data_IF_273485902092
#
_entry.id   IF_273485902092
#
_cell.length_a   1.000
_cell.length_b   1.000
_cell.length_c   1.000
_cell.angle_alpha   90.00
_cell.angle_beta   90.00
_cell.angle_gamma   90.00
#
_symmetry.space_group_name_H-M   'P 1'
#
loop_
_entity.id
_entity.type
_entity.pdbx_description
1 polymer ?
#
# COMPACT_ATOMS: atom_id res chain seq x y z
N UNK A 1 -0.41 -43.47 -16.79
CA UNK A 1 0.79 -44.26 -16.06
C UNK A 1 1.82 -43.81 -15.49
N UNK A 2 2.33 -44.40 -14.77
CA UNK A 2 3.66 -43.71 -13.73
C UNK A 2 5.25 -44.32 -14.85
N UNK A 3 5.95 -42.55 -14.95
CA UNK A 3 6.58 -42.39 -15.75
C UNK A 3 7.96 -43.58 -14.87
N UNK A 4 8.25 -43.61 -13.73
CA UNK A 4 9.06 -44.63 -12.90
C UNK A 4 9.20 -46.08 -14.03
N UNK A 5 8.21 -46.34 -14.72
CA UNK A 5 8.07 -47.76 -15.23
C UNK A 5 9.20 -47.78 -16.51
N UNK A 6 9.57 -46.79 -17.01
CA UNK A 6 10.35 -46.90 -17.96
C UNK A 6 11.83 -46.23 -17.69
N UNK A 7 12.09 -46.42 -16.59
CA UNK A 7 13.50 -46.15 -16.14
C UNK A 7 14.56 -47.05 -16.41
N UNK A 8 15.78 -46.76 -16.88
CA UNK A 8 17.05 -47.73 -16.66
C UNK A 8 17.98 -46.79 -16.11
N UNK A 9 18.64 -48.41 -15.71
CA UNK A 9 20.03 -48.04 -15.00
C UNK A 9 21.01 -47.50 -15.42
N UNK A 10 21.61 -46.40 -15.84
CA UNK A 10 22.51 -46.25 -16.11
C UNK A 10 24.09 -46.44 -16.38
N UNK A 11 23.87 -47.95 -15.55
CA UNK A 11 25.45 -48.62 -15.26
C UNK A 11 25.19 -50.00 -16.05
N UNK A 12 24.23 -50.66 -15.63
CA UNK A 12 23.82 -51.57 -16.65
C UNK A 12 22.79 -51.99 -17.18
N UNK A 13 22.22 -50.85 -17.60
CA UNK A 13 21.19 -50.60 -18.37
C UNK A 13 19.91 -51.58 -18.07
N UNK A 14 19.75 -52.41 -17.03
CA UNK A 14 18.58 -52.89 -16.39
C UNK A 14 17.18 -51.47 -16.34
N UNK A 15 16.30 -52.93 -16.80
CA UNK A 15 15.22 -51.59 -17.25
C UNK A 15 14.55 -52.16 -16.10
N UNK A 16 13.43 -51.24 -15.48
CA UNK A 16 12.42 -51.40 -14.01
C UNK A 16 11.19 -52.19 -14.18
N UNK A 17 11.00 -52.12 -15.91
CA UNK A 17 9.92 -53.06 -16.11
C UNK A 17 10.35 -54.28 -15.88
N UNK A 18 11.76 -54.71 -16.37
CA UNK A 18 11.64 -56.24 -16.30
C UNK A 18 12.02 -56.75 -15.24
N UNK A 19 11.70 -56.40 -13.84
CA UNK A 19 11.50 -56.59 -12.54
C UNK A 19 11.68 -55.60 -11.26
N UNK A 20 11.47 -56.12 -10.65
CA UNK A 20 10.86 -55.37 -8.80
C UNK A 20 12.56 -54.87 -8.14
N UNK A 21 13.36 -54.33 -8.80
CA UNK A 21 14.44 -53.60 -7.89
C UNK A 21 14.48 -52.56 -7.82
N UNK A 22 14.48 -52.09 -6.45
CA UNK A 22 14.54 -50.08 -5.90
C UNK A 22 15.24 -49.50 -7.34
N UNK A 23 15.09 -48.36 -7.73
CA UNK A 23 15.74 -48.03 -8.10
C UNK A 23 16.34 -46.80 -7.50
N UNK A 24 17.28 -45.88 -7.48
CA UNK A 24 17.86 -44.62 -6.91
C UNK A 24 18.06 -43.66 -7.95
N UNK A 25 18.21 -42.48 -7.39
CA UNK A 25 18.65 -40.87 -8.05
C UNK A 25 19.82 -40.33 -7.53
N UNK A 26 20.68 -40.17 -7.63
CA UNK A 26 21.49 -39.79 -7.27
C UNK A 26 21.46 -37.87 -6.71
N UNK A 27 22.68 -37.20 -6.51
CA UNK A 27 21.94 -35.61 -6.22
C UNK A 27 23.08 -35.48 -7.60
N UNK A 28 23.23 -35.74 -8.66
CA UNK A 28 24.11 -35.25 -9.82
C UNK A 28 22.87 -35.56 -11.00
N UNK A 29 22.05 -36.50 -10.89
CA UNK A 29 20.77 -36.66 -12.13
C UNK A 29 20.52 -37.72 -12.36
N UNK A 30 21.49 -38.70 -12.19
CA UNK A 30 21.92 -40.07 -12.01
C UNK A 30 21.05 -41.39 -11.80
N UNK A 31 20.55 -42.28 -12.73
CA UNK A 31 19.39 -42.96 -12.20
C UNK A 31 20.37 -44.98 -12.20
N UNK A 32 20.42 -45.63 -10.83
CA UNK A 32 20.92 -46.92 -10.75
C UNK A 32 20.40 -47.65 -10.05
N UNK A 33 20.55 -49.38 -10.54
CA UNK A 33 19.53 -50.11 -9.63
C UNK A 33 20.49 -50.35 -8.70
N UNK A 34 19.43 -50.87 -7.52
CA UNK A 34 19.85 -51.65 -6.32
C UNK A 34 21.42 -51.87 -6.52
N UNK A 35 21.78 -52.96 -7.32
CA UNK A 35 22.71 -53.73 -7.18
C UNK A 35 23.78 -52.76 -8.02
N UNK A 36 23.90 -51.58 -8.91
CA UNK A 36 24.93 -50.87 -9.26
C UNK A 36 24.89 -49.48 -8.27
N UNK A 37 24.39 -49.14 -7.39
CA UNK A 37 24.50 -48.36 -6.55
C UNK A 37 25.12 -48.84 -4.77
N UNK A 38 24.36 -50.15 -4.77
CA UNK A 38 25.25 -51.31 -3.47
C UNK A 38 26.93 -51.42 -3.70
N UNK A 39 27.31 -51.33 -4.85
CA UNK A 39 29.05 -51.55 -5.07
C UNK A 39 30.24 -50.46 -4.39
N UNK A 40 29.46 -49.33 -3.63
CA UNK A 40 30.25 -48.86 -2.51
C UNK A 40 30.74 -48.30 -2.33
N UNK A 41 30.80 -46.90 -3.40
CA UNK A 41 31.24 -45.80 -3.80
C UNK A 41 30.49 -44.62 -3.44
N UNK A 42 30.98 -44.02 -2.88
CA UNK A 42 30.14 -42.43 -2.68
C UNK A 42 30.34 -41.65 -3.84
N UNK A 43 31.14 -42.43 -5.05
CA UNK A 43 31.19 -41.39 -6.06
C UNK A 43 30.42 -41.92 -6.83
N UNK A 44 29.65 -41.00 -7.76
CA UNK A 44 28.68 -41.43 -9.10
C UNK A 44 29.62 -42.21 -10.19
N UNK A 45 28.87 -43.44 -10.35
CA UNK A 45 29.41 -44.58 -11.41
C UNK A 45 29.37 -43.64 -12.79
N UNK A 46 29.00 -42.84 -13.09
CA UNK A 46 28.37 -42.15 -14.32
C UNK A 46 29.49 -41.13 -14.57
N UNK A 47 28.97 -39.96 -13.62
CA UNK A 47 29.99 -37.93 -13.80
C UNK A 47 31.32 -38.10 -12.79
N UNK A 48 31.48 -39.34 -11.96
CA UNK A 48 32.68 -39.43 -11.20
C UNK A 48 32.44 -38.20 -10.09
N UNK A 49 31.45 -37.59 -9.71
CA UNK A 49 31.08 -36.65 -8.76
C UNK A 49 31.58 -37.28 -7.66
N UNK A 50 32.07 -37.33 -6.55
CA UNK A 50 32.22 -37.52 -5.38
C UNK A 50 31.05 -37.61 -3.89
N UNK A 51 30.83 -38.63 -3.13
CA UNK A 51 29.92 -37.79 -2.04
C UNK A 51 28.45 -37.55 -2.40
N UNK A 52 28.48 -38.69 -2.91
CA UNK A 52 27.03 -38.10 -3.72
C UNK A 52 25.73 -38.62 -2.39
N UNK A 53 25.00 -38.05 -2.75
CA UNK A 53 23.42 -38.28 -2.37
C UNK A 53 22.58 -39.09 -2.47
N UNK A 54 22.27 -39.86 -2.49
CA UNK A 54 21.11 -40.91 -3.21
C UNK A 54 19.70 -40.74 -2.15
N UNK A 55 18.10 -41.06 -3.80
CA UNK A 55 17.26 -40.92 -2.71
C UNK A 55 16.68 -41.85 -3.97
N UNK A 56 16.00 -43.36 -2.59
CA UNK A 56 15.15 -44.36 -3.26
C UNK A 56 13.85 -43.61 -4.23
N UNK A 57 13.71 -43.94 -5.35
CA UNK A 57 12.30 -43.99 -6.25
C UNK A 57 11.45 -44.74 -6.17
N UNK A 58 11.14 -44.73 -4.52
CA UNK A 58 9.55 -45.41 -4.53
C UNK A 58 8.52 -44.70 -4.65
N UNK A 59 7.23 -45.33 -4.83
CA UNK A 59 6.01 -44.15 -5.12
C UNK A 59 5.26 -44.30 -3.90
N UNK A 60 4.66 -43.36 -3.52
CA UNK A 60 4.61 -42.16 -3.88
C UNK A 60 5.99 -41.50 -3.95
N UNK A 61 6.17 -40.83 -5.41
CA UNK A 61 7.95 -39.65 -5.39
C UNK A 61 7.59 -38.63 -4.55
N UNK A 62 8.77 -38.49 -3.75
CA UNK A 62 9.46 -37.14 -2.90
C UNK A 62 8.34 -35.94 -3.77
N UNK A 63 8.08 -35.42 -3.37
CA UNK A 63 7.85 -33.57 -4.25
C UNK A 63 8.73 -32.89 -4.40
N UNK A 64 10.13 -32.92 -3.34
CA UNK A 64 11.14 -32.35 -4.43
C UNK A 64 11.50 -32.87 -5.47
N UNK A 65 11.18 -33.89 -5.90
CA UNK A 65 12.05 -34.60 -6.94
C UNK A 65 10.72 -34.90 -7.85
N UNK A 66 9.42 -35.49 -7.49
CA UNK A 66 7.90 -35.22 -8.76
C UNK A 66 8.30 -34.85 -10.01
N UNK A 67 8.67 -33.71 -10.18
CA UNK A 67 8.60 -32.37 -11.41
C UNK A 67 9.99 -33.17 -12.80
N UNK A 68 10.79 -33.86 -11.74
CA UNK A 68 12.04 -34.66 -13.13
C UNK A 68 11.07 -35.89 -13.60
N UNK A 69 10.07 -36.22 -12.76
CA UNK A 69 9.52 -37.30 -13.69
C UNK A 69 8.03 -36.71 -14.27
N UNK A 70 7.74 -35.91 -14.08
CA UNK A 70 6.67 -35.00 -15.12
C UNK A 70 6.26 -35.33 -16.26
N UNK A 71 5.91 -35.66 -17.32
CA UNK A 71 5.41 -35.90 -18.44
C UNK A 71 5.83 -34.31 -19.20
N UNK A 72 6.91 -34.18 -20.52
CA UNK A 72 7.65 -33.28 -20.82
C UNK A 72 6.42 -31.86 -21.12
N UNK A 73 5.75 -33.05 -21.63
CA UNK A 73 4.02 -31.53 -22.02
C UNK A 73 3.60 -31.31 -21.37
N UNK A 74 3.14 -31.87 -19.99
CA UNK A 74 2.32 -31.59 -18.82
C UNK A 74 3.55 -30.27 -18.37
N UNK A 75 4.70 -30.37 -18.41
CA UNK A 75 5.70 -29.68 -17.73
C UNK A 75 5.60 -28.79 -18.37
N UNK A 76 6.00 -28.33 -19.90
CA UNK A 76 6.02 -26.99 -20.40
C UNK A 76 3.99 -26.35 -20.45
N UNK A 77 3.08 -27.33 -20.55
CA UNK A 77 1.70 -26.80 -20.41
C UNK A 77 1.93 -25.81 -18.53
N UNK A 78 2.35 -26.44 -18.35
CA UNK A 78 2.24 -25.50 -16.57
C UNK A 78 3.34 -24.24 -16.84
N UNK A 79 4.66 -24.89 -17.04
CA UNK A 79 5.42 -23.88 -16.97
C UNK A 79 4.65 -22.07 -17.76
N UNK A 80 4.11 -22.77 -19.37
CA UNK A 80 3.17 -21.43 -19.84
C UNK A 80 2.02 -20.85 -18.58
N UNK A 81 1.59 -21.67 -18.30
CA UNK A 81 0.11 -21.40 -17.41
C UNK A 81 1.00 -20.34 -15.93
N UNK A 82 2.09 -20.68 -15.08
CA UNK A 82 2.73 -19.86 -14.85
C UNK A 82 2.96 -18.78 -15.26
N UNK A 83 3.59 -18.91 -16.51
CA UNK A 83 3.88 -17.55 -17.41
C UNK A 83 2.81 -16.82 -17.67
N UNK A 84 2.10 -17.03 -17.89
CA UNK A 84 0.66 -16.07 -18.64
C UNK A 84 -0.08 -15.58 -17.30
N UNK A 85 0.14 -16.27 -15.74
CA UNK A 85 -0.45 -15.34 -14.70
C UNK A 85 0.31 -14.67 -14.39
N UNK A 86 1.59 -14.95 -14.16
CA UNK A 86 2.95 -13.65 -13.95
C UNK A 86 3.26 -12.41 -14.69
N UNK A 87 2.77 -13.07 -16.13
CA UNK A 87 2.22 -11.44 -16.90
C UNK A 87 1.06 -10.63 -16.89
N UNK A 88 -0.53 -11.70 -16.80
CA UNK A 88 -1.44 -10.90 -15.90
C UNK A 88 -1.06 -10.18 -15.21
N UNK A 89 -0.52 -10.98 -13.91
CA UNK A 89 -0.33 -9.74 -12.48
C UNK A 89 0.18 -8.79 -13.09
N UNK A 90 1.21 -8.76 -13.73
CA UNK A 90 2.17 -7.76 -13.86
C UNK A 90 1.28 -6.72 -14.70
N UNK A 91 0.50 -7.40 -15.82
CA UNK A 91 -0.46 -6.12 -16.37
C UNK A 91 -1.41 -5.59 -15.50
N UNK A 92 -1.70 -5.93 -14.85
CA UNK A 92 -2.69 -5.61 -13.47
C UNK A 92 -2.15 -4.29 -12.75
N UNK A 93 -1.16 -4.45 -12.45
CA UNK A 93 -0.34 -4.00 -11.25
C UNK A 93 -0.18 -2.93 -12.07
N UNK A 94 0.35 -2.63 -13.61
CA UNK A 94 0.76 -1.78 -14.40
C UNK A 94 -0.19 -0.38 -14.42
N UNK A 95 -1.37 -1.48 -14.67
CA UNK A 95 -3.07 -0.45 -15.06
C UNK A 95 -3.11 0.11 -13.55
N UNK A 96 -2.79 -0.30 -12.70
CA UNK A 96 -3.23 0.30 -11.25
C UNK A 96 -2.71 1.21 -10.75
N UNK A 97 -0.91 0.93 -10.88
CA UNK A 97 -0.10 2.75 -11.32
C UNK A 97 -0.63 3.86 -12.08
N UNK A 98 -0.37 3.10 -13.13
CA UNK A 98 -1.31 4.33 -14.48
C UNK A 98 -2.27 4.95 -13.55
N UNK A 99 -3.42 4.17 -13.14
CA UNK A 99 -4.33 5.10 -12.67
C UNK A 99 -4.32 6.17 -11.21
N UNK A 100 -3.19 5.34 -10.71
CA UNK A 100 -2.98 6.01 -9.13
C UNK A 100 -2.16 7.55 -9.64
N UNK A 101 -1.60 7.36 -10.93
CA UNK A 101 -0.49 8.20 -11.16
C UNK A 101 -1.90 9.41 -11.92
N UNK A 102 -3.08 9.10 -12.59
CA UNK A 102 -3.57 10.01 -12.87
C UNK A 102 -4.79 10.62 -11.78
N UNK A 103 -4.87 9.82 -10.78
CA UNK A 103 -5.49 10.68 -9.55
C UNK A 103 -4.75 11.49 -8.55
N UNK A 104 -3.18 11.25 -8.78
CA UNK A 104 -1.99 12.31 -7.89
C UNK A 104 -2.40 13.43 -8.81
N UNK A 105 -1.89 12.85 -9.89
CA UNK A 105 -2.44 13.91 -11.14
C UNK A 105 -2.86 15.41 -11.20
N UNK A 106 -4.20 14.82 -11.06
CA UNK A 106 -5.59 15.15 -10.83
C UNK A 106 -6.09 16.04 -9.86
N UNK A 107 -5.17 15.85 -8.89
CA UNK A 107 -5.11 16.51 -7.08
C UNK A 107 -4.30 17.25 -7.19
N UNK A 108 -3.50 16.82 -7.60
CA UNK A 108 -1.94 18.47 -7.94
C UNK A 108 -2.34 19.33 -8.70
N UNK A 109 -3.42 19.28 -9.75
CA UNK A 109 -3.83 20.22 -10.50
C UNK A 109 -4.73 20.82 -9.91
N UNK A 110 -6.03 20.50 -8.92
CA UNK A 110 -6.56 21.04 -8.14
C UNK A 110 -6.24 22.26 -7.04
N UNK A 111 -5.30 21.19 -6.57
CA UNK A 111 -3.96 22.00 -5.44
C UNK A 111 -3.85 23.31 -5.95
N UNK A 112 -2.99 22.96 -7.40
CA UNK A 112 -2.50 24.24 -7.90
C UNK A 112 -3.57 25.24 -7.92
N UNK A 113 -4.40 24.94 -8.59
CA UNK A 113 -5.39 26.25 -8.94
C UNK A 113 -6.06 26.88 -7.35
N UNK A 114 -6.82 25.98 -6.44
CA UNK A 114 -6.79 26.45 -5.54
C UNK A 114 -5.72 27.82 -4.87
N UNK A 115 -4.90 27.11 -4.61
CA UNK A 115 -3.69 27.74 -4.10
C UNK A 115 -3.63 29.24 -4.98
N UNK A 116 -3.98 29.66 -6.36
CA UNK A 116 -3.62 30.33 -6.89
C UNK A 116 -4.92 31.46 -6.92
N UNK A 117 -6.09 30.60 -6.40
CA UNK A 117 -7.30 31.17 -6.22
C UNK A 117 -7.43 32.32 -4.48
N UNK A 118 -6.55 31.35 -3.41
CA UNK A 118 -6.22 31.72 -2.60
C UNK A 118 -5.42 33.07 -2.15
N UNK A 119 -4.39 32.78 -3.01
CA UNK A 119 -3.71 34.25 -3.54
C UNK A 119 -4.09 35.22 -4.24
N UNK A 120 -4.98 35.32 -5.02
CA UNK A 120 -6.50 36.36 -5.34
C UNK A 120 -6.67 36.98 -4.18
N UNK A 121 -7.87 36.03 -3.34
CA UNK A 121 -8.20 36.24 -2.29
C UNK A 121 -7.42 37.13 -1.28
N UNK A 122 -5.98 37.03 -1.16
CA UNK A 122 -5.84 37.68 0.04
C UNK A 122 -4.81 38.66 -0.40
N UNK A 123 -4.47 38.88 -1.98
CA UNK A 123 -4.39 40.19 -3.05
C UNK A 123 -5.60 41.06 -2.73
N UNK A 124 -6.70 40.51 -3.13
CA UNK A 124 -7.87 41.48 -2.89
C UNK A 124 -8.59 42.15 -1.70
N UNK A 125 -8.20 41.04 -0.15
CA UNK A 125 -8.42 41.43 1.13
C UNK A 125 -7.33 42.59 1.78
N UNK A 126 -5.82 42.18 0.99
CA UNK A 126 -4.87 43.60 1.43
C UNK A 126 -5.64 44.82 0.98
N UNK A 127 -5.78 45.14 -0.58
CA UNK A 127 -6.43 46.37 -1.12
C UNK A 127 -7.37 46.90 -0.65
N UNK A 128 -8.74 45.49 -0.01
CA UNK A 128 -9.82 46.81 0.71
C UNK A 128 -9.36 46.98 2.32
N UNK A 129 -8.56 46.29 3.04
CA UNK A 129 -8.25 46.62 3.92
C UNK A 129 -7.34 48.29 3.63
N UNK A 130 -6.10 48.45 2.72
CA UNK A 130 -5.91 49.37 2.51
C UNK A 130 -6.88 51.06 2.49
N UNK A 131 -7.54 50.52 1.19
CA UNK A 131 -8.77 51.58 1.09
C UNK A 131 -9.75 51.67 2.30
N UNK A 132 -9.93 50.78 3.17
CA UNK A 132 -10.63 50.92 4.25
C UNK A 132 -9.92 51.99 5.36
N UNK A 133 -8.49 51.79 5.11
CA UNK A 133 -7.55 52.59 6.19
C UNK A 133 -7.63 54.13 5.78
N UNK A 134 -7.86 54.20 3.83
CA UNK A 134 -7.49 55.43 3.62
C UNK A 134 -8.49 56.13 4.14
N UNK A 135 -9.93 55.50 4.13
CA UNK A 135 -11.10 56.14 3.87
C UNK A 135 -11.37 56.44 5.82
N UNK A 136 -10.53 55.93 6.31
CA UNK A 136 -10.66 56.21 7.96
C UNK A 136 -9.08 57.47 8.28
N UNK A 137 -8.43 57.39 7.54
CA UNK A 137 -7.39 58.27 7.33
C UNK A 137 -8.09 60.06 6.78
N UNK A 138 -8.61 60.21 6.13
CA UNK A 138 -9.56 61.15 5.33
C UNK A 138 -10.89 61.81 5.95
N UNK A 139 -11.14 60.51 6.96
CA UNK A 139 -12.31 60.78 7.92
C UNK A 139 -11.98 61.97 9.27
N UNK A 140 -10.93 61.56 9.74
CA UNK A 140 -10.07 62.10 10.60
C UNK A 140 -9.46 63.35 10.35
N UNK A 141 -8.83 63.52 9.04
CA UNK A 141 -8.32 64.66 8.67
C UNK A 141 -9.26 65.68 8.55
N UNK A 142 -10.14 65.66 8.26
CA UNK A 142 -11.70 66.50 7.90
C UNK A 142 -12.21 66.87 9.67
N UNK A 143 -12.12 65.86 10.55
CA UNK A 143 -12.44 66.53 11.27
C UNK A 143 -11.04 67.13 12.11
N UNK A 144 -10.37 68.20 12.38
CA UNK A 144 -10.16 69.23 12.77
C UNK A 144 -11.15 69.99 13.96
N UNK A 145 -10.98 69.81 15.35
CA UNK A 145 -11.92 70.85 15.83
C UNK A 145 -11.16 71.96 15.76
N UNK A 146 -12.34 73.00 15.89
CA UNK A 146 -12.11 74.58 15.81
C UNK A 146 -11.75 74.59 16.96
N UNK A 147 -10.55 74.63 17.93
CA UNK A 147 -9.74 75.02 18.95
C UNK A 147 -9.50 76.20 18.96
N UNK A 148 -10.87 77.38 19.06
CA UNK A 148 -10.74 78.64 19.10
C UNK A 148 -11.56 79.33 20.52
N UNK A 149 -10.77 79.12 21.77
CA UNK A 149 -10.93 80.56 22.45
C UNK A 149 -12.39 81.01 22.65
N UNK A 150 -12.68 80.97 23.95
CA UNK A 150 -13.56 82.39 24.63
C UNK A 150 -13.67 81.41 25.91
N UNK A 151 -13.45 82.11 26.86
CA UNK A 151 -14.25 82.75 28.06
C UNK A 151 -15.48 82.30 28.75
N UNK A 152 -15.52 82.14 30.31
CA UNK A 152 -16.31 82.89 31.14
C UNK A 152 -17.98 83.06 30.51
N UNK A 153 -18.78 82.49 30.67
CA UNK A 153 -19.68 82.37 31.81
C UNK A 153 -21.03 81.69 31.83
N UNK A 154 -21.65 81.01 33.39
CA UNK A 154 -22.92 81.16 32.60
C UNK A 154 -23.53 79.45 32.59
N UNK A 155 -23.91 78.41 33.63
CA UNK A 155 -24.90 77.39 34.21
C UNK A 155 -25.32 76.21 32.98
N UNK A 156 -24.67 75.41 34.04
CA UNK A 156 -25.37 74.26 34.01
C UNK A 156 -26.67 73.47 33.50
N UNK A 157 -27.28 72.66 32.90
CA UNK A 157 -27.84 72.11 31.94
C UNK A 157 -27.00 70.56 31.67
N UNK A 158 -27.23 69.85 32.63
CA UNK A 158 -27.10 68.42 32.11
C UNK A 158 -27.82 67.69 31.55
N UNK A 159 -27.40 67.21 30.34
CA UNK A 159 -28.81 66.30 29.35
C UNK A 159 -28.48 64.84 30.12
N UNK A 160 -29.67 64.30 30.47
CA UNK A 160 -29.28 62.78 30.70
C UNK A 160 -28.82 61.98 29.99
N UNK A 161 -28.39 61.15 30.38
CA UNK A 161 -27.94 59.85 29.57
C UNK A 161 -29.34 59.04 29.03
N UNK A 162 -29.50 58.64 28.17
CA UNK A 162 -30.90 58.06 27.51
C UNK A 162 -30.61 56.93 27.34
N UNK A 163 -29.55 56.33 26.44
CA UNK A 163 -29.17 54.78 25.97
C UNK A 163 -27.79 54.74 26.49
N UNK A 164 -28.53 53.89 27.88
CA UNK A 164 -27.39 52.38 28.17
C UNK A 164 -28.58 51.48 28.74
N UNK A 165 -28.72 50.66 27.48
CA UNK A 165 -29.32 48.57 28.50
C UNK A 165 -28.23 48.14 27.72
N UNK A 166 -27.83 47.12 28.70
CA UNK A 166 -26.98 45.77 28.11
C UNK A 166 -27.93 45.01 27.74
N UNK A 167 -27.57 44.14 27.01
CA UNK A 167 -28.17 42.85 26.71
C UNK A 167 -26.84 41.93 26.61
N UNK A 168 -26.14 41.06 27.63
CA UNK A 168 -25.44 39.84 27.03
C UNK A 168 -26.62 38.69 26.93
N UNK A 169 -26.47 38.05 25.44
CA UNK A 169 -27.08 36.76 25.94
C UNK A 169 -26.34 35.78 24.57
N UNK A 170 -25.02 34.93 25.05
CA UNK A 170 -25.50 33.88 25.45
C UNK A 170 -25.24 32.59 23.85
N UNK A 171 -24.78 31.90 23.61
CA UNK A 171 -25.24 30.95 22.94
C UNK A 171 -26.31 30.26 22.27
N UNK A 172 -26.07 29.28 21.39
CA UNK A 172 -26.53 28.92 20.59
C UNK A 172 -27.82 28.72 19.78
N UNK A 173 -27.16 28.48 18.44
CA UNK A 173 -28.06 28.26 17.16
C UNK A 173 -27.79 27.07 16.22
N UNK A 174 -28.36 26.13 16.80
CA UNK A 174 -28.54 24.95 16.34
C UNK A 174 -29.21 24.13 15.98
N UNK A 175 -29.59 23.93 14.68
CA UNK A 175 -31.15 23.18 13.93
C UNK A 175 -32.64 24.07 13.56
N UNK A 176 -33.41 24.21 13.21
CA UNK A 176 -33.76 22.96 11.75
C UNK A 176 -34.01 24.05 10.64
N UNK A 177 -34.13 23.48 9.24
CA UNK A 177 -34.56 22.43 8.75
C UNK A 177 -34.57 22.01 7.57
N UNK A 178 -34.84 21.48 7.25
CA UNK A 178 -34.33 19.56 6.52
C UNK A 178 -35.70 20.75 5.08
N UNK A 179 -35.09 19.97 3.97
CA UNK A 179 -35.89 20.55 2.36
C UNK A 179 -35.29 21.65 1.90
N UNK A 180 -34.79 21.32 1.00
CA UNK A 180 -35.16 20.43 -0.81
C UNK A 180 -33.88 20.33 -1.53
N UNK A 181 -33.26 18.99 -1.32
CA UNK A 181 -32.61 18.72 -3.03
C UNK A 181 -33.20 18.07 -4.20
N UNK A 182 -32.78 19.04 -5.14
CA UNK A 182 -32.85 18.64 -6.41
C UNK A 182 -33.24 17.15 -6.84
N UNK A 183 -34.11 16.10 -6.97
CA UNK A 183 -33.76 14.55 -7.53
C UNK A 183 -33.08 14.70 -8.69
N UNK A 184 -32.05 13.94 -8.81
CA UNK A 184 -31.36 13.64 -10.26
C UNK A 184 -31.67 12.20 -10.26
N UNK A 185 -32.36 11.40 -11.54
CA UNK A 185 -32.49 10.21 -11.69
C UNK A 185 -31.44 9.41 -12.22
N UNK A 186 -30.73 8.89 -11.54
CA UNK A 186 -29.84 7.48 -12.01
C UNK A 186 -29.63 6.20 -11.63
N UNK A 187 -31.46 5.85 -11.51
CA UNK A 187 -31.52 4.07 -10.87
C UNK A 187 -30.66 3.40 -12.22
N UNK A 188 -29.34 2.85 -11.11
CA UNK A 188 -28.71 1.43 -11.82
C UNK A 188 -28.42 0.44 -10.28
N UNK A 189 -29.22 -0.53 -10.34
CA UNK A 189 -29.68 -1.49 -9.32
C UNK A 189 -28.10 -2.19 -9.69
N UNK A 190 -27.60 -2.30 -8.47
CA UNK A 190 -26.63 -3.35 -8.01
C UNK A 190 -26.58 -4.55 -7.14
N UNK A 191 -26.72 -5.68 -7.90
CA UNK A 191 -27.37 -6.51 -6.75
C UNK A 191 -26.55 -6.64 -5.52
N UNK A 192 -27.70 -6.98 -4.31
CA UNK A 192 -26.85 -7.28 -2.59
C UNK A 192 -26.63 -8.80 -3.45
N UNK A 193 -25.41 -8.67 -2.70
CA UNK A 193 -24.01 -9.97 -2.63
C UNK A 193 -24.19 -10.58 -1.17
N UNK A 194 -24.91 -12.29 -1.63
CA UNK A 194 -25.27 -13.05 -0.68
C UNK A 194 -24.47 -13.17 1.19
N UNK A 195 -25.03 -13.24 2.24
CA UNK A 195 -24.12 -13.34 3.11
C UNK A 195 -23.47 -14.55 4.11
N UNK A 196 -23.02 -15.35 2.95
CA UNK A 196 -22.46 -16.39 3.08
C UNK A 196 -20.70 -16.36 2.80
N UNK A 197 -20.28 -14.98 2.84
CA UNK A 197 -18.61 -14.65 2.60
C UNK A 197 -17.59 -14.85 4.29
N UNK A 198 -17.10 -15.93 4.26
CA UNK A 198 -16.19 -16.34 5.66
C UNK A 198 -15.30 -15.53 5.80
N UNK A 199 -14.86 -13.81 5.14
CA UNK A 199 -14.34 -12.47 5.36
C UNK A 199 -14.40 -11.57 6.27
N UNK A 200 -15.70 -11.57 6.29
CA UNK A 200 -15.97 -10.48 7.51
C UNK A 200 -16.00 -10.92 8.96
N UNK A 201 -14.83 -10.55 9.30
CA UNK A 201 -14.91 -10.43 10.78
C UNK A 201 -13.97 -9.11 11.19
N UNK A 202 -14.55 -8.00 11.56
CA UNK A 202 -13.92 -6.97 12.38
C UNK A 202 -13.87 -7.24 13.51
N UNK A 203 -12.79 -7.20 14.09
CA UNK A 203 -11.96 -7.24 15.58
C UNK A 203 -12.38 -5.39 16.02
N UNK A 204 -12.66 -5.31 17.12
CA UNK A 204 -12.11 -3.62 17.65
C UNK A 204 -10.89 -3.92 18.20
N UNK A 205 -10.31 -2.67 18.10
CA UNK A 205 -9.23 -2.54 19.23
C UNK A 205 -8.30 -1.09 18.98
N UNK A 206 -9.80 -0.10 19.21
CA UNK A 206 -9.04 0.99 20.07
C UNK A 206 -8.03 0.87 21.25
N UNK A 207 -6.84 1.71 20.96
CA UNK A 207 -5.66 1.53 22.06
C UNK A 207 -4.97 3.06 20.85
N UNK A 208 -6.11 4.11 21.55
CA UNK A 208 -4.98 5.47 21.40
C UNK A 208 -4.10 6.07 22.56
N UNK A 209 -2.39 5.91 22.36
CA UNK A 209 -1.57 6.67 23.19
C UNK A 209 -1.51 8.11 22.99
N UNK A 210 -1.06 9.02 23.86
CA UNK A 210 -1.18 10.31 23.65
C UNK A 210 0.14 10.44 23.25
N UNK A 211 0.32 11.36 21.84
CA UNK A 211 1.60 12.00 21.89
C UNK A 211 1.52 13.35 22.67
N UNK A 212 2.77 13.46 23.13
CA UNK A 212 2.83 14.97 24.18
C UNK A 212 4.02 15.58 23.03
N UNK A 213 3.03 17.16 23.09
CA UNK A 213 4.09 18.25 22.88
C UNK A 213 4.75 18.84 21.64
N UNK A 214 4.04 19.67 21.17
CA UNK A 214 4.53 20.35 20.29
C UNK A 214 4.37 21.95 20.18
N UNK A 215 4.42 22.60 21.30
CA UNK A 215 4.79 24.34 21.73
C UNK A 215 5.83 24.62 20.84
N UNK A 216 5.62 24.78 19.58
CA UNK A 216 6.17 25.83 18.65
C UNK A 216 5.47 26.50 17.50
N UNK A 217 5.77 27.57 17.86
CA UNK A 217 4.80 28.63 16.64
C UNK A 217 5.50 28.17 15.43
N UNK A 218 5.11 26.98 14.42
CA UNK A 218 5.54 27.17 12.99
C UNK A 218 4.94 28.15 12.14
N UNK A 219 6.01 28.87 11.79
CA UNK A 219 5.98 29.97 10.98
C UNK A 219 5.58 29.47 9.65
N UNK A 220 4.22 30.10 8.76
CA UNK A 220 3.74 29.45 7.80
C UNK A 220 4.43 29.72 6.05
N UNK A 221 5.85 30.09 6.90
CA UNK A 221 6.37 30.44 5.13
C UNK A 221 7.39 28.70 4.82
N UNK A 222 6.94 27.90 5.60
CA UNK A 222 7.82 26.81 4.47
C UNK A 222 6.18 26.29 3.55
N UNK A 223 7.04 26.39 2.53
CA UNK A 223 5.79 25.78 1.38
C UNK A 223 6.17 23.80 1.56
N UNK A 224 4.74 23.44 2.04
CA UNK A 224 4.37 22.16 1.71
C UNK A 224 4.15 21.95 0.06
N UNK A 225 5.01 21.76 -0.90
CA UNK A 225 5.04 21.44 -1.20
C UNK A 225 4.46 19.62 -1.55
N UNK A 226 3.84 19.73 -2.75
CA UNK A 226 2.99 17.83 -2.81
C UNK A 226 4.18 17.15 -3.23
N UNK A 227 5.32 17.48 -3.69
CA UNK A 227 6.45 16.91 -3.85
C UNK A 227 7.58 16.59 -2.69
N UNK A 228 6.60 16.89 -1.44
CA UNK A 228 7.15 16.11 -0.27
C UNK A 228 6.92 15.08 0.48
N UNK A 229 5.58 15.06 -0.36
CA UNK A 229 4.90 14.04 0.33
C UNK A 229 5.78 12.33 0.05
N UNK A 230 6.89 12.20 0.38
CA UNK A 230 7.74 11.18 0.26
C UNK A 230 6.92 10.01 0.00
N UNK A 231 7.01 9.16 -1.23
CA UNK A 231 5.83 8.12 -1.00
C UNK A 231 6.70 7.28 -0.34
N UNK A 232 5.84 7.34 1.14
CA UNK A 232 6.26 5.90 1.98
C UNK A 232 5.40 4.90 1.66
N UNK A 233 6.28 3.79 0.74
CA UNK A 233 6.01 2.65 0.55
C UNK A 233 5.25 2.20 1.50
N UNK A 234 3.94 1.86 2.11
CA UNK A 234 3.81 1.06 3.44
C UNK A 234 4.11 -0.53 3.17
N UNK A 235 5.37 -0.54 3.24
CA UNK A 235 5.25 -1.93 3.61
C UNK A 235 4.70 -2.45 4.40
N UNK A 236 3.31 -3.12 4.97
CA UNK A 236 2.84 -3.76 5.51
C UNK A 236 3.52 -4.78 5.35
N UNK A 237 4.87 -5.02 6.51
CA UNK A 237 5.20 -6.47 7.02
C UNK A 237 4.18 -7.30 7.43
N UNK A 238 3.84 -8.35 6.77
CA UNK A 238 3.08 -9.87 7.08
C UNK A 238 3.58 -9.82 8.54
N UNK A 239 2.73 -10.40 9.60
CA UNK A 239 3.50 -10.92 10.75
C UNK A 239 3.79 -11.96 10.95
N UNK A 240 5.51 -12.43 10.71
CA UNK A 240 5.85 -13.36 11.18
C UNK A 240 5.34 -13.80 12.28
N UNK A 241 4.81 -15.60 12.28
CA UNK A 241 4.19 -15.63 13.58
C UNK A 241 5.54 -16.69 13.98
N UNK A 242 5.84 -16.39 15.46
CA UNK A 242 7.12 -17.06 15.65
C UNK A 242 6.26 -18.15 16.48
N UNK A 243 7.21 -19.16 15.35
CA UNK A 243 7.47 -20.39 16.15
C UNK A 243 8.49 -21.03 15.38
N UNK A 244 9.52 -21.22 16.92
CA UNK A 244 10.68 -22.04 16.60
C UNK A 244 10.49 -23.46 16.21
N UNK A 245 11.37 -23.49 15.12
CA UNK A 245 11.63 -25.42 15.22
C UNK A 245 13.25 -24.65 14.55
N UNK A 246 14.65 -25.03 15.69
CA UNK A 246 15.55 -25.59 15.18
C UNK A 246 15.92 -26.40 14.33
N UNK A 247 15.39 -26.54 12.75
CA UNK A 247 16.42 -27.33 11.74
C UNK A 247 17.19 -26.11 10.83
N UNK A 248 18.85 -26.33 10.94
CA UNK A 248 20.13 -26.28 10.03
C UNK A 248 19.61 -26.72 8.40
N UNK A 249 19.34 -25.86 7.75
CA UNK A 249 19.62 -26.40 6.36
C UNK A 249 20.74 -25.61 5.93
N UNK A 250 21.40 -26.56 5.69
CA UNK A 250 22.85 -26.31 4.87
C UNK A 250 22.02 -25.84 3.46
N UNK A 251 22.02 -24.72 2.93
CA UNK A 251 21.93 -24.63 1.41
C UNK A 251 22.70 -25.39 0.32
N UNK A 252 21.98 -26.34 -0.51
CA UNK A 252 22.29 -27.11 -1.40
C UNK A 252 22.11 -26.19 -2.85
N UNK A 253 22.22 -25.10 -2.77
CA UNK A 253 22.47 -24.31 -3.78
C UNK A 253 23.66 -24.60 -4.40
N UNK A 254 23.66 -25.80 -5.33
CA UNK A 254 24.62 -26.20 -6.74
C UNK A 254 23.91 -26.43 -8.00
N UNK A 255 23.77 -25.11 -8.67
CA UNK A 255 23.47 -25.31 -9.95
C UNK A 255 23.66 -26.40 -10.53
N UNK A 256 22.71 -27.55 -11.10
CA UNK A 256 22.56 -28.39 -12.11
C UNK A 256 22.86 -27.32 -13.61
N UNK A 257 24.47 -27.70 -13.56
CA UNK A 257 24.52 -27.66 -14.85
C UNK A 257 24.03 -28.77 -16.00
N UNK A 258 23.37 -28.15 -16.26
CA UNK A 258 22.57 -29.25 -17.64
C UNK A 258 23.90 -28.81 -18.37
N UNK A 259 24.57 -29.40 -19.17
CA UNK A 259 24.99 -29.36 -20.15
C UNK A 259 24.19 -29.33 -21.88
#
# INVERSE_FOLDING_TARGET
MSFINHLICNKCYYNKRSGNRPFYLTQCGHIFCHQCISTGTSTCQWCQTPDVQTVELTEPLPPAIVYLFTPRHEFLQNMANVANFQFNQMMISEKLLEQQAEKYNTLKRMFWEQRKTILKIQQMKQKLTTSINELLATQQSHYQPATNSATSDGRYIQPESFFRQDNAVSSNLGHVTQNQRPKYPFGRKVAFVNPSNPYNTVSPCDTYSPLTNINTPRSMNTPITPDTVLYRANYRRAHRSDGGSTTTFSNISSGINLF
#
